data_IF_353588073313
#
_entry.id   IF_353588073313
#
_cell.length_a   1.000
_cell.length_b   1.000
_cell.length_c   1.000
_cell.angle_alpha   90.00
_cell.angle_beta   90.00
_cell.angle_gamma   90.00
#
_symmetry.space_group_name_H-M   'P 1'
#
loop_
_entity.id
_entity.type
_entity.pdbx_description
1 polymer ?
#
# COMPACT_ATOMS: atom_id res chain seq x y z
N UNK A 1 -13.38 -65.49 -10.01
CA UNK A 1 -13.00 -64.06 -10.84
C UNK A 1 -13.93 -63.02 -9.76
N UNK A 2 -12.29 -62.40 -9.16
CA UNK A 2 -13.23 -61.16 -8.42
C UNK A 2 -13.55 -59.57 -8.58
N UNK A 3 -14.50 -59.76 -8.21
CA UNK A 3 -15.46 -58.57 -8.69
C UNK A 3 -15.96 -57.49 -7.97
N UNK A 4 -15.29 -56.67 -7.51
CA UNK A 4 -15.32 -55.45 -6.73
C UNK A 4 -16.60 -55.48 -5.49
N UNK A 5 -16.49 -55.68 -4.20
CA UNK A 5 -16.58 -54.84 -3.47
C UNK A 5 -16.06 -53.75 -3.42
N UNK A 6 -16.64 -52.59 -3.46
CA UNK A 6 -15.89 -50.98 -3.00
C UNK A 6 -17.23 -50.63 -3.00
N UNK A 7 -17.06 -50.16 -1.12
CA UNK A 7 -18.00 -49.11 -0.38
C UNK A 7 -18.56 -47.89 -1.07
N UNK A 8 -19.53 -47.29 -1.15
CA UNK A 8 -19.87 -45.72 -0.67
C UNK A 8 -19.70 -45.43 0.23
N UNK A 9 -18.63 -44.54 -0.36
CA UNK A 9 -18.34 -43.39 0.98
C UNK A 9 -18.83 -42.02 0.77
N UNK A 10 -20.02 -41.72 1.23
CA UNK A 10 -20.79 -40.42 1.76
C UNK A 10 -19.39 -39.53 1.89
N UNK A 11 -18.94 -38.82 1.15
CA UNK A 11 -18.25 -37.56 1.49
C UNK A 11 -19.20 -36.41 2.63
N UNK A 12 -18.94 -36.53 3.44
CA UNK A 12 -20.16 -35.80 4.77
C UNK A 12 -19.02 -34.17 4.23
N UNK A 13 -19.63 -33.67 3.65
CA UNK A 13 -19.11 -31.98 3.01
C UNK A 13 -19.69 -31.21 4.51
N UNK A 14 -19.51 -31.65 5.91
CA UNK A 14 -19.74 -31.33 6.81
C UNK A 14 -18.20 -30.09 6.90
N UNK A 15 -19.15 -28.70 6.52
CA UNK A 15 -18.58 -27.44 6.83
C UNK A 15 -18.64 -27.16 7.83
N UNK A 16 -17.14 -27.63 8.79
CA UNK A 16 -16.52 -27.80 9.88
C UNK A 16 -16.79 -26.38 10.78
N UNK A 17 -18.02 -26.29 11.72
CA UNK A 17 -18.29 -25.35 12.39
C UNK A 17 -17.25 -24.69 13.27
N UNK A 18 -16.64 -24.98 13.41
CA UNK A 18 -15.23 -24.29 14.19
C UNK A 18 -14.60 -23.07 13.05
N UNK A 19 -14.95 -23.33 11.35
CA UNK A 19 -14.24 -22.78 10.81
C UNK A 19 -15.26 -21.27 11.19
N UNK A 20 -16.48 -21.29 11.40
CA UNK A 20 -16.96 -19.71 11.25
C UNK A 20 -17.33 -19.47 12.40
N UNK A 21 -16.93 -19.88 13.56
CA UNK A 21 -16.55 -18.80 15.20
C UNK A 21 -15.15 -18.70 14.81
N UNK A 22 -14.30 -18.64 14.35
CA UNK A 22 -13.16 -18.51 14.04
C UNK A 22 -12.24 -17.44 13.04
N UNK A 23 -13.63 -17.41 11.64
CA UNK A 23 -13.76 -16.42 10.81
C UNK A 23 -13.95 -14.76 11.45
N UNK A 24 -15.09 -15.10 12.62
CA UNK A 24 -15.27 -13.51 13.09
C UNK A 24 -14.85 -13.25 14.16
N UNK A 25 -13.51 -13.66 14.47
CA UNK A 25 -12.68 -12.85 15.26
C UNK A 25 -11.16 -12.47 14.17
N UNK A 26 -11.03 -13.12 12.88
CA UNK A 26 -10.45 -12.29 11.87
C UNK A 26 -11.21 -11.17 11.27
N UNK A 27 -12.39 -11.23 11.18
CA UNK A 27 -12.80 -10.23 10.57
C UNK A 27 -13.15 -9.11 11.46
N UNK A 28 -13.10 -9.33 12.89
CA UNK A 28 -13.41 -8.25 14.09
C UNK A 28 -11.43 -6.97 14.38
N UNK A 29 -10.35 -8.43 14.06
CA UNK A 29 -8.81 -7.59 14.31
C UNK A 29 -8.42 -7.33 12.48
N UNK A 30 -9.24 -7.41 11.80
CA UNK A 30 -8.96 -7.13 10.27
C UNK A 30 -8.86 -5.50 9.91
N UNK A 31 -9.97 -5.02 10.96
CA UNK A 31 -9.60 -3.44 10.54
C UNK A 31 -8.92 -2.60 11.62
N UNK A 32 -7.83 -3.20 12.23
CA UNK A 32 -6.42 -2.77 12.97
C UNK A 32 -5.21 -2.85 12.30
N UNK A 33 -5.32 -4.14 11.77
CA UNK A 33 -4.10 -4.08 10.35
C UNK A 33 -4.44 -3.68 9.22
N UNK A 34 -4.61 -2.56 8.89
CA UNK A 34 -3.84 -1.71 7.86
C UNK A 34 -2.47 -1.39 7.71
N UNK A 35 -2.17 -2.93 6.96
CA UNK A 35 -0.89 -3.39 7.37
C UNK A 35 0.11 -2.25 6.39
N UNK A 36 0.64 -0.85 6.44
CA UNK A 36 1.08 -0.45 5.51
C UNK A 36 2.01 -0.87 4.54
N UNK A 37 2.17 -0.48 3.48
CA UNK A 37 3.30 -1.71 3.00
C UNK A 37 4.41 -0.79 3.06
N UNK A 38 5.34 -1.72 3.90
CA UNK A 38 6.71 -1.15 4.27
C UNK A 38 7.58 -0.65 2.42
N UNK A 39 7.95 0.54 2.35
CA UNK A 39 9.07 1.28 1.41
C UNK A 39 9.98 0.45 0.67
N UNK A 40 10.38 -0.11 -0.10
CA UNK A 40 11.07 -0.45 -0.63
C UNK A 40 12.66 0.71 -0.31
N UNK A 41 13.63 -0.20 0.46
CA UNK A 41 15.01 0.54 0.67
C UNK A 41 16.02 0.73 -0.31
N UNK A 42 15.52 -0.10 -1.77
CA UNK A 42 16.08 0.42 -2.90
C UNK A 42 14.95 0.08 -4.08
N UNK A 43 15.24 1.33 -4.78
CA UNK A 43 14.28 1.08 -6.19
C UNK A 43 14.91 1.54 -7.70
N UNK A 44 14.38 1.45 -8.96
CA UNK A 44 14.33 1.92 -9.83
C UNK A 44 13.91 3.30 -10.17
N UNK A 45 14.57 4.44 -10.35
CA UNK A 45 13.57 5.60 -11.00
C UNK A 45 13.23 5.15 -12.04
N UNK A 46 11.92 5.65 -12.40
CA UNK A 46 11.09 5.18 -13.50
C UNK A 46 11.08 5.96 -14.62
N UNK A 47 11.91 7.69 -14.26
CA UNK A 47 12.45 8.28 -15.28
C UNK A 47 13.94 8.28 -15.57
N UNK A 48 14.99 8.07 -14.92
CA UNK A 48 16.13 7.69 -15.30
C UNK A 48 16.48 6.50 -15.76
N UNK A 49 15.80 5.53 -14.99
CA UNK A 49 16.21 4.13 -14.61
C UNK A 49 17.22 3.41 -13.54
N UNK A 50 17.86 4.96 -12.99
CA UNK A 50 18.95 4.70 -12.05
C UNK A 50 18.55 3.60 -10.98
N UNK A 51 19.59 2.92 -10.31
CA UNK A 51 19.68 2.62 -8.74
C UNK A 51 19.74 2.90 -7.77
N UNK A 52 18.58 3.36 -6.66
CA UNK A 52 18.60 4.16 -5.74
C UNK A 52 18.29 3.67 -4.72
N UNK A 53 19.24 4.33 -3.34
CA UNK A 53 18.71 4.02 -2.38
C UNK A 53 18.26 5.06 -1.64
N UNK A 54 17.09 4.64 -0.72
CA UNK A 54 15.92 5.12 -0.17
C UNK A 54 14.89 6.30 -1.43
N UNK A 55 14.33 5.75 -2.67
CA UNK A 55 13.92 6.37 -3.51
C UNK A 55 12.73 7.21 -3.30
N UNK A 56 12.03 7.97 -3.59
CA UNK A 56 10.90 9.04 -3.28
C UNK A 56 9.91 8.58 -4.05
N UNK A 57 9.01 8.27 -3.38
CA UNK A 57 7.58 7.95 -3.91
C UNK A 57 6.68 8.99 -4.21
N UNK A 58 6.02 8.92 -5.59
CA UNK A 58 5.86 10.86 -5.81
C UNK A 58 4.25 10.02 -4.90
N UNK A 59 3.67 11.40 -4.67
CA UNK A 59 2.24 11.29 -3.95
C UNK A 59 0.68 11.16 -5.01
N UNK A 60 1.34 11.44 -6.51
CA UNK A 60 0.38 11.64 -6.97
C UNK A 60 0.15 10.27 -8.14
N UNK A 61 1.29 9.72 -9.01
CA UNK A 61 1.76 8.93 -9.52
C UNK A 61 2.09 7.34 -9.05
N UNK A 62 2.35 7.24 -7.50
CA UNK A 62 2.77 6.40 -6.71
C UNK A 62 4.01 5.57 -7.04
N UNK A 63 4.42 6.38 -8.25
CA UNK A 63 6.09 5.48 -8.49
C UNK A 63 7.64 6.26 -8.20
N UNK A 64 8.27 5.38 -8.10
CA UNK A 64 9.53 6.04 -7.26
C UNK A 64 10.70 6.73 -8.35
N UNK A 65 10.75 7.46 -7.39
CA UNK A 65 12.13 8.35 -8.58
C UNK A 65 13.60 8.85 -7.51
N UNK A 66 14.48 9.47 -8.36
CA UNK A 66 15.77 9.43 -7.38
C UNK A 66 15.62 11.38 -7.20
N UNK A 67 17.02 11.32 -6.39
CA UNK A 67 16.81 12.82 -5.51
C UNK A 67 16.75 14.06 -6.97
N UNK A 68 17.26 14.05 -8.47
CA UNK A 68 17.03 14.70 -9.34
C UNK A 68 15.53 14.96 -9.85
N UNK A 69 14.30 13.31 -9.97
CA UNK A 69 13.43 13.17 -10.44
C UNK A 69 12.32 13.42 -9.56
N UNK A 70 12.58 13.48 -8.12
CA UNK A 70 11.67 13.35 -7.10
C UNK A 70 10.07 14.73 -7.21
N UNK A 71 10.23 15.55 -7.90
CA UNK A 71 9.75 16.54 -7.77
C UNK A 71 8.71 16.52 -9.31
N UNK A 72 7.46 16.54 -9.75
CA UNK A 72 6.37 16.32 -10.44
C UNK A 72 7.04 16.68 -11.95
N UNK A 73 7.50 18.32 -11.77
CA UNK A 73 8.31 18.72 -13.19
C UNK A 73 9.15 18.09 -13.60
N UNK A 74 9.92 17.45 -12.93
CA UNK A 74 10.98 16.39 -12.98
C UNK A 74 10.74 15.06 -13.78
N UNK A 75 9.99 14.42 -13.75
CA UNK A 75 9.38 13.20 -14.03
C UNK A 75 7.75 13.25 -14.95
N UNK A 76 7.33 14.11 -15.36
CA UNK A 76 6.31 13.90 -16.43
C UNK A 76 5.23 13.14 -15.53
N UNK A 77 5.00 13.67 -14.64
CA UNK A 77 3.67 13.21 -13.43
C UNK A 77 2.78 13.43 -14.24
N UNK A 78 1.38 11.84 -14.67
CA UNK A 78 0.60 11.87 -14.85
C UNK A 78 -0.46 13.19 -14.45
N UNK A 79 -0.63 13.17 -13.17
CA UNK A 79 -1.29 13.53 -12.64
C UNK A 79 -0.67 15.10 -11.70
N UNK A 80 -0.23 16.17 -12.77
CA UNK A 80 0.79 16.86 -12.80
C UNK A 80 -0.63 17.88 -12.30
N UNK A 81 -1.75 18.11 -13.02
CA UNK A 81 -2.26 19.42 -12.87
C UNK A 81 -3.50 18.82 -11.39
N UNK A 82 -3.40 18.12 -10.82
CA UNK A 82 -3.73 18.11 -9.49
C UNK A 82 -2.42 18.49 -8.52
N UNK A 83 -1.28 18.69 -8.96
CA UNK A 83 -0.42 18.91 -8.22
C UNK A 83 -0.64 20.38 -7.90
N UNK A 84 -0.82 20.69 -9.43
CA UNK A 84 -0.60 22.57 -9.54
C UNK A 84 -2.04 23.23 -8.80
N UNK A 85 -3.02 22.29 -8.85
CA UNK A 85 -4.04 22.88 -8.24
C UNK A 85 -4.24 22.71 -6.59
N UNK A 86 -3.35 21.42 -6.07
CA UNK A 86 -3.40 21.81 -4.44
C UNK A 86 -2.16 22.38 -3.64
N UNK A 87 -0.91 22.39 -4.77
CA UNK A 87 0.27 23.00 -4.71
C UNK A 87 0.83 24.34 -4.88
N UNK A 88 0.03 24.92 -5.75
CA UNK A 88 0.64 26.54 -6.24
C UNK A 88 -0.39 27.22 -4.98
N UNK A 89 -1.00 26.94 -4.25
CA UNK A 89 -1.67 27.49 -3.06
C UNK A 89 -1.07 26.69 -2.01
N UNK A 90 0.01 27.15 -1.83
CA UNK A 90 0.64 27.56 -0.62
C UNK A 90 0.41 28.67 0.13
N UNK A 91 -0.09 28.70 1.33
CA UNK A 91 -0.45 29.82 1.90
C UNK A 91 0.70 30.92 1.56
N UNK A 92 0.48 32.28 1.18
CA UNK A 92 2.02 33.04 0.90
C UNK A 92 1.78 33.90 2.12
N UNK A 93 2.21 33.29 3.20
CA UNK A 93 2.70 33.16 4.73
C UNK A 93 3.93 33.22 4.70
N UNK A 94 4.30 34.42 4.69
CA UNK A 94 5.89 34.21 5.53
C UNK A 94 5.82 33.25 6.59
N UNK A 95 7.02 32.92 6.96
CA UNK A 95 7.10 32.14 7.61
C UNK A 95 6.89 31.64 9.04
N UNK A 96 5.12 31.75 9.76
CA UNK A 96 5.06 31.49 10.83
C UNK A 96 4.98 30.43 11.87
N UNK A 97 5.80 30.46 12.11
CA UNK A 97 6.16 28.91 13.28
C UNK A 97 5.18 28.09 13.54
N UNK A 98 5.51 26.85 13.30
CA UNK A 98 4.66 25.52 13.40
C UNK A 98 4.76 25.15 14.85
N UNK A 99 4.17 25.17 15.50
CA UNK A 99 3.74 25.02 17.31
C UNK A 99 3.23 23.41 16.93
N UNK A 100 4.72 22.85 17.36
CA UNK A 100 5.19 21.07 17.91
C UNK A 100 4.37 21.02 19.32
N UNK A 101 3.00 20.43 18.78
CA UNK A 101 2.68 19.73 20.07
C UNK A 101 3.47 18.59 20.74
N UNK A 102 4.24 18.56 21.82
CA UNK A 102 4.91 17.55 22.84
C UNK A 102 3.22 16.85 23.36
N UNK A 103 3.24 15.67 23.05
CA UNK A 103 2.47 15.18 23.96
C UNK A 103 3.34 14.59 25.50
N UNK A 104 2.34 15.27 26.06
CA UNK A 104 3.22 15.28 28.03
C UNK A 104 2.65 13.90 28.32
#
# INVERSE_FOLDING_TARGET
MFFHFNTLIPNNHRTNPVMAILNKIRKFFSGFFTRKKKAPVYANCAKCGEWVYLPFQCNYCNQYYCGAHRLPFNHDCEHIDDWKRRGSSGPTTEYAGGKVRVRK
#
